data_IF_080092698789
#
_entry.id   IF_080092698789
#
_cell.length_a   1.000
_cell.length_b   1.000
_cell.length_c   1.000
_cell.angle_alpha   90.00
_cell.angle_beta   90.00
_cell.angle_gamma   90.00
#
_symmetry.space_group_name_H-M   'P 1'
#
loop_
_entity.id
_entity.type
_entity.pdbx_description
1 polymer ?
#
# COMPACT_ATOMS: atom_id res chain seq x y z
N UNK A 1 -8.75 -25.46 20.43
CA UNK A 1 -8.15 -24.43 19.69
C UNK A 1 -9.23 -23.50 18.80
N UNK A 2 -9.52 -22.69 18.65
CA UNK A 2 -11.00 -21.48 18.11
C UNK A 2 -10.02 -20.64 17.38
N UNK A 3 -9.96 -21.09 15.91
CA UNK A 3 -9.78 -20.92 14.59
C UNK A 3 -10.19 -19.23 14.42
N UNK A 4 -9.88 -18.05 15.05
CA UNK A 4 -10.46 -16.65 14.46
C UNK A 4 -10.43 -16.48 13.19
N UNK A 5 -11.52 -17.00 12.99
CA UNK A 5 -11.60 -16.20 11.37
C UNK A 5 -11.99 -14.99 11.57
N UNK A 6 -10.97 -14.13 11.84
CA UNK A 6 -11.21 -12.77 11.50
C UNK A 6 -11.28 -12.40 10.37
N UNK A 7 -12.18 -11.43 10.06
CA UNK A 7 -12.45 -10.81 8.38
C UNK A 7 -11.58 -9.70 8.56
N UNK A 8 -10.08 -10.26 7.32
CA UNK A 8 -9.60 -9.30 6.70
C UNK A 8 -9.56 -7.63 6.50
N UNK A 9 -10.80 -7.72 6.43
CA UNK A 9 -11.77 -6.13 6.16
C UNK A 9 -11.43 -5.47 7.25
N UNK A 10 -11.81 -6.08 8.59
CA UNK A 10 -11.69 -5.44 9.61
C UNK A 10 -10.44 -4.90 10.03
N UNK A 11 -9.41 -6.18 10.10
CA UNK A 11 -7.90 -6.11 10.43
C UNK A 11 -7.27 -4.83 9.29
N UNK A 12 -7.82 -5.16 8.66
CA UNK A 12 -7.17 -4.14 7.56
C UNK A 12 -7.85 -3.18 6.32
N UNK A 13 -8.41 -2.26 7.19
CA UNK A 13 -9.68 -1.35 6.87
C UNK A 13 -8.87 -0.66 5.62
N UNK A 14 -9.50 -0.47 4.50
CA UNK A 14 -8.70 0.47 3.09
C UNK A 14 -9.20 1.39 4.00
N UNK A 15 -8.77 3.05 3.22
CA UNK A 15 -8.64 4.40 3.78
C UNK A 15 -9.77 5.04 3.45
N UNK A 16 -10.58 4.09 2.40
CA UNK A 16 -11.47 4.67 1.60
C UNK A 16 -12.83 3.75 2.30
N UNK A 17 -12.88 3.03 3.12
CA UNK A 17 -13.78 2.03 4.05
C UNK A 17 -14.62 3.26 5.21
N UNK A 18 -13.84 3.93 5.77
CA UNK A 18 -14.16 4.15 6.93
C UNK A 18 -14.99 5.38 6.51
N UNK A 19 -14.77 6.02 5.54
CA UNK A 19 -15.28 7.13 5.29
C UNK A 19 -16.35 6.98 3.81
N UNK A 20 -17.85 7.50 3.46
CA UNK A 20 -18.52 7.00 2.24
C UNK A 20 -17.78 7.46 1.04
N UNK A 21 -17.15 8.31 1.30
CA UNK A 21 -16.53 9.21 -0.13
C UNK A 21 -15.18 9.25 -0.36
N UNK A 22 -14.44 8.88 -1.19
CA UNK A 22 -13.07 8.53 -2.29
C UNK A 22 -12.51 9.81 -2.13
N UNK A 23 -12.71 10.57 -1.32
CA UNK A 23 -12.16 12.13 -1.49
C UNK A 23 -10.87 12.26 -2.11
N UNK A 24 -10.22 12.21 -3.21
CA UNK A 24 -8.54 12.27 -2.96
C UNK A 24 -7.89 11.71 -4.22
N UNK A 25 -8.63 9.95 -4.15
CA UNK A 25 -8.34 9.98 -5.47
C UNK A 25 -8.66 10.25 -7.00
N UNK A 26 -9.66 10.97 -7.27
CA UNK A 26 -9.97 11.53 -8.24
C UNK A 26 -9.15 12.44 -8.89
N UNK A 27 -7.99 12.69 -8.32
CA UNK A 27 -6.68 14.10 -8.91
C UNK A 27 -5.77 13.29 -9.29
N UNK A 28 -5.43 12.12 -8.67
CA UNK A 28 -4.04 11.43 -7.96
C UNK A 28 -3.66 10.35 -9.18
N UNK A 29 -2.67 10.03 -9.66
CA UNK A 29 -2.04 8.74 -10.66
C UNK A 29 -1.85 7.95 -9.67
N UNK A 30 -1.05 8.41 -9.17
CA UNK A 30 -0.07 8.04 -8.18
C UNK A 30 -1.12 7.37 -6.85
N UNK A 31 -1.86 8.57 -6.27
CA UNK A 31 -2.88 7.81 -5.09
C UNK A 31 -3.72 7.00 -5.96
N UNK A 32 -4.57 7.19 -7.40
CA UNK A 32 -4.81 5.49 -7.29
C UNK A 32 -4.44 4.71 -7.68
N UNK A 33 -3.23 4.18 -8.11
CA UNK A 33 -2.27 3.16 -8.00
C UNK A 33 -1.87 2.93 -6.94
N UNK A 34 -1.43 3.45 -5.94
CA UNK A 34 -0.80 3.00 -4.73
C UNK A 34 -2.18 2.51 -3.76
N UNK A 35 -3.63 3.29 -4.27
CA UNK A 35 -5.06 2.55 -3.47
C UNK A 35 -4.76 1.10 -4.06
N UNK A 36 -4.92 0.99 -5.28
CA UNK A 36 -5.38 -0.15 -6.43
C UNK A 36 -4.34 -1.19 -5.85
N UNK A 37 -3.15 -0.96 -5.45
CA UNK A 37 -2.00 -2.11 -4.68
C UNK A 37 -2.58 -2.55 -3.59
N UNK A 38 -3.07 -1.08 -2.64
CA UNK A 38 -3.34 -1.71 -1.21
C UNK A 38 -4.61 -2.77 -1.34
N UNK A 39 -5.91 -2.44 -2.39
CA UNK A 39 -6.88 -3.28 -2.63
C UNK A 39 -6.40 -4.31 -3.09
N UNK A 40 -5.45 -4.76 -3.93
CA UNK A 40 -5.14 -5.86 -4.16
C UNK A 40 -4.00 -6.40 -3.73
N UNK A 41 -3.15 -6.12 -3.09
CA UNK A 41 -2.88 -7.02 -1.41
C UNK A 41 -3.35 -7.06 -0.42
N UNK A 42 -4.50 -6.78 -0.56
CA UNK A 42 -5.65 -7.15 0.95
C UNK A 42 -6.56 -7.94 0.36
N UNK A 43 -6.74 -8.22 -1.26
CA UNK A 43 -7.41 -9.02 -1.56
C UNK A 43 -6.53 -10.53 -2.09
N UNK A 44 -4.98 -10.50 -2.42
CA UNK A 44 -4.63 -11.91 -2.12
C UNK A 44 -4.38 -12.25 -1.13
N UNK A 45 -3.94 -11.78 0.02
CA UNK A 45 -4.18 -12.27 1.47
C UNK A 45 -5.68 -12.90 2.03
N UNK A 46 -6.97 -12.61 1.41
CA UNK A 46 -8.23 -12.90 1.42
C UNK A 46 -8.36 -14.33 1.26
N UNK A 47 -8.69 -15.22 1.62
CA UNK A 47 -9.29 -16.23 1.23
C UNK A 47 -10.78 -16.49 0.30
N UNK A 48 -11.44 -15.25 0.76
CA UNK A 48 -13.01 -14.88 0.12
C UNK A 48 -12.37 -14.78 -1.34
N UNK A 49 -12.64 -15.37 -1.89
CA UNK A 49 -13.01 -15.46 -3.74
C UNK A 49 -13.98 -14.68 -4.26
N UNK A 50 -14.83 -14.61 -3.45
CA UNK A 50 -15.94 -13.91 -4.06
C UNK A 50 -16.33 -12.20 -2.93
N UNK A 51 -16.26 -11.48 -3.81
CA UNK A 51 -17.09 -9.96 -3.87
C UNK A 51 -17.28 -9.06 -3.84
N UNK A 52 -15.40 -8.56 -3.59
CA UNK A 52 -14.96 -6.63 -4.19
C UNK A 52 -14.81 -6.87 -5.26
N UNK A 53 -15.16 -6.32 -6.47
CA UNK A 53 -14.63 -5.23 -7.50
C UNK A 53 -13.65 -4.11 -7.02
N UNK A 54 -12.18 -4.04 -7.47
CA UNK A 54 -11.71 -2.88 -7.51
C UNK A 54 -12.86 -1.55 -7.75
N UNK A 55 -12.43 -0.90 -6.92
CA UNK A 55 -13.61 0.26 -6.70
C UNK A 55 -12.92 0.82 -8.04
N UNK A 56 -14.04 1.12 -8.81
CA UNK A 56 -13.72 1.83 -10.48
C UNK A 56 -13.23 3.50 -10.38
N UNK A 57 -13.37 3.90 -8.89
CA UNK A 57 -11.89 4.87 -9.05
C UNK A 57 -10.68 4.98 -8.75
N UNK A 58 -10.32 3.36 -8.67
CA UNK A 58 -8.93 3.11 -8.30
C UNK A 58 -8.43 2.86 -9.71
N UNK A 59 -9.34 2.26 -10.61
CA UNK A 59 -9.13 1.87 -12.21
C UNK A 59 -8.44 2.62 -12.71
N UNK A 60 -7.28 2.33 -13.67
CA UNK A 60 -6.38 2.76 -14.68
C UNK A 60 -7.62 3.25 -16.16
N UNK A 61 -9.23 2.83 -16.20
CA UNK A 61 -9.65 3.28 -17.15
C UNK A 61 -10.51 4.21 -17.56
N UNK A 62 -9.07 5.38 -17.13
CA UNK A 62 -8.86 7.00 -18.04
C UNK A 62 -8.42 6.56 -19.07
N UNK A 63 -7.90 5.48 -19.61
CA UNK A 63 -7.36 4.80 -21.21
C UNK A 63 -8.28 4.13 -22.07
N UNK A 64 -9.72 4.32 -22.02
CA UNK A 64 -11.42 4.46 -22.19
C UNK A 64 -11.13 3.01 -23.19
N UNK A 65 -11.89 1.68 -22.45
CA UNK A 65 -12.41 0.74 -23.09
C UNK A 65 -12.83 0.69 -21.99
N UNK A 66 -14.74 0.15 -22.02
CA UNK A 66 -15.44 -0.03 -21.33
C UNK A 66 -15.42 -1.84 -20.91
N UNK A 67 -14.79 -2.51 -20.48
CA UNK A 67 -14.79 -3.79 -20.25
C UNK A 67 -13.58 -4.09 -18.70
N UNK A 68 -14.35 -5.01 -17.81
CA UNK A 68 -13.77 -4.94 -17.06
C UNK A 68 -12.05 -5.12 -16.65
N UNK A 69 -12.05 -4.66 -15.67
CA UNK A 69 -9.99 -4.54 -15.53
C UNK A 69 -9.36 -5.39 -15.04
N UNK A 70 -8.36 -5.59 -15.22
CA UNK A 70 -7.56 -6.89 -15.13
C UNK A 70 -6.13 -6.24 -14.12
N UNK A 71 -6.23 -6.63 -12.42
CA UNK A 71 -4.59 -6.12 -11.77
C UNK A 71 -3.29 -5.91 -12.29
N UNK A 72 -3.40 -6.34 -13.69
CA UNK A 72 -2.22 -6.30 -14.52
C UNK A 72 -1.70 -5.18 -15.04
N UNK A 73 -2.92 -4.36 -15.35
CA UNK A 73 -2.76 -3.03 -15.85
C UNK A 73 -1.98 -1.76 -15.25
N UNK A 74 -2.12 -2.14 -13.61
CA UNK A 74 -1.34 -0.80 -13.21
C UNK A 74 0.15 -1.21 -13.28
N UNK A 75 0.50 -2.78 -13.61
CA UNK A 75 2.09 -2.98 -13.90
C UNK A 75 2.84 -2.47 -14.60
N UNK A 76 2.21 -2.20 -15.85
CA UNK A 76 2.20 -1.59 -16.88
C UNK A 76 2.38 -0.20 -17.34
N UNK A 77 1.87 0.46 -16.38
CA UNK A 77 1.86 1.98 -16.23
C UNK A 77 3.15 2.74 -15.59
N UNK A 78 3.43 3.98 -15.82
CA UNK A 78 4.57 4.41 -15.36
C UNK A 78 3.96 4.51 -13.41
N UNK A 79 3.20 4.30 -13.07
CA UNK A 79 2.34 4.25 -11.39
C UNK A 79 2.49 3.12 -10.77
N UNK A 80 3.37 2.25 -11.37
CA UNK A 80 3.88 0.62 -11.08
C UNK A 80 4.25 0.85 -9.92
N UNK A 81 5.17 1.62 -9.74
CA UNK A 81 6.04 1.43 -8.38
C UNK A 81 5.19 2.02 -7.18
N UNK A 82 4.21 2.92 -7.44
CA UNK A 82 3.04 2.98 -6.35
C UNK A 82 2.38 1.76 -6.13
N UNK A 83 1.59 1.70 -7.17
CA UNK A 83 0.84 0.07 -7.30
C UNK A 83 2.02 -0.74 -6.20
N UNK A 84 3.04 -1.63 -6.78
CA UNK A 84 3.63 -1.84 -5.39
C UNK A 84 3.81 -1.79 -4.38
N UNK A 85 4.40 -0.41 -4.35
CA UNK A 85 4.31 0.36 -2.58
C UNK A 85 3.04 -0.16 -2.22
N UNK A 86 2.01 0.16 -2.33
CA UNK A 86 0.20 0.28 -1.75
C UNK A 86 0.52 -1.58 -1.37
N UNK A 87 0.68 -2.52 -2.18
CA UNK A 87 0.46 -3.72 -2.00
C UNK A 87 1.63 -4.22 -0.84
N UNK A 88 2.79 -4.02 -1.28
CA UNK A 88 3.66 -4.57 0.22
C UNK A 88 3.30 -3.59 1.73
N UNK A 89 2.63 -2.18 1.57
CA UNK A 89 2.15 -1.78 2.83
C UNK A 89 1.34 -2.75 3.08
N UNK A 90 0.22 -2.95 2.57
CA UNK A 90 -0.58 -4.60 3.33
C UNK A 90 -0.06 -5.76 4.13
N UNK A 91 1.17 -6.25 3.05
CA UNK A 91 1.73 -7.13 3.21
C UNK A 91 2.22 -7.35 4.63
N UNK A 92 3.10 -5.82 4.77
CA UNK A 92 3.78 -5.33 5.78
C UNK A 92 2.74 -5.38 7.49
N UNK A 93 1.84 -4.51 7.41
CA UNK A 93 0.38 -4.36 8.21
C UNK A 93 -0.29 -6.03 8.82
N UNK A 94 -0.38 -6.67 7.43
CA UNK A 94 -0.70 -8.04 8.08
C UNK A 94 0.41 -8.71 8.64
N UNK A 95 1.59 -8.94 8.27
CA UNK A 95 3.24 -9.45 8.98
C UNK A 95 2.63 -8.54 10.39
N UNK A 96 2.77 -7.41 10.66
CA UNK A 96 2.71 -6.94 12.18
C UNK A 96 1.86 -6.97 13.29
N UNK A 97 0.59 -7.58 12.42
CA UNK A 97 -0.94 -7.81 13.47
C UNK A 97 -0.75 -9.01 13.17
N UNK A 98 -0.06 -10.44 12.65
CA UNK A 98 0.31 -11.85 13.15
C UNK A 98 0.68 -11.95 14.47
N UNK A 99 0.27 -12.83 15.06
CA UNK A 99 1.13 -13.61 16.37
C UNK A 99 2.12 -14.42 15.89
N UNK A 100 2.07 -14.87 14.36
CA UNK A 100 3.43 -15.73 13.89
C UNK A 100 4.89 -15.17 13.74
N UNK A 101 5.63 -15.98 14.66
CA UNK A 101 6.56 -15.46 14.06
C UNK A 101 7.47 -15.28 12.87
N UNK A 102 8.84 -14.57 12.90
CA UNK A 102 8.97 -14.59 11.03
C UNK A 102 10.70 -14.73 11.37
N UNK A 103 10.84 -15.28 10.53
CA UNK A 103 12.81 -15.44 10.80
C UNK A 103 12.66 -14.46 10.20
N UNK A 104 14.44 -13.87 10.57
CA UNK A 104 15.74 -12.84 10.12
C UNK A 104 15.26 -13.03 8.55
N UNK A 105 15.71 -14.15 8.18
CA UNK A 105 15.55 -13.55 6.50
C UNK A 105 14.32 -13.02 5.83
N UNK A 106 13.04 -13.21 6.63
CA UNK A 106 11.89 -12.14 6.02
C UNK A 106 12.33 -11.16 6.71
N UNK A 107 12.90 -10.61 7.65
CA UNK A 107 12.72 -9.28 7.47
C UNK A 107 14.12 -7.90 6.66
N UNK A 108 15.16 -9.44 6.61
CA UNK A 108 16.00 -9.24 5.40
C UNK A 108 15.82 -8.50 4.38
N UNK A 109 14.78 -9.84 3.58
CA UNK A 109 14.36 -9.68 2.82
C UNK A 109 13.23 -8.37 2.21
N UNK A 110 12.58 -8.19 3.27
CA UNK A 110 11.97 -6.69 3.36
C UNK A 110 12.28 -6.00 3.22
N UNK A 111 13.51 -5.49 3.94
CA UNK A 111 14.54 -4.10 3.63
C UNK A 111 14.80 -4.33 2.33
N UNK A 112 15.88 -5.39 2.13
CA UNK A 112 16.13 -5.06 0.42
C UNK A 112 15.17 -4.58 -0.71
N UNK A 113 13.87 -5.65 -0.24
CA UNK A 113 12.50 -5.10 -1.20
C UNK A 113 12.40 -3.52 -1.29
N UNK A 114 12.41 -2.98 -0.10
CA UNK A 114 12.26 -1.55 0.01
C UNK A 114 13.33 -1.17 -0.23
N UNK A 115 14.47 -1.46 0.05
CA UNK A 115 15.54 -0.40 -0.81
C UNK A 115 15.56 -0.01 -2.09
N UNK A 116 15.22 -1.05 -2.92
CA UNK A 116 15.36 -1.48 -4.46
C UNK A 116 14.39 -0.82 -4.67
N UNK A 117 12.87 -0.91 -4.00
CA UNK A 117 11.89 0.16 -4.20
C UNK A 117 12.27 1.85 -3.99
N UNK A 118 13.12 2.17 -3.66
CA UNK A 118 13.16 3.46 -3.19
C UNK A 118 13.97 4.00 -4.20
N UNK A 119 15.44 3.03 -4.50
CA UNK A 119 16.02 3.53 -5.71
C UNK A 119 15.44 3.29 -6.75
N UNK A 120 14.16 2.87 -7.04
CA UNK A 120 13.31 2.70 -8.37
C UNK A 120 12.49 3.86 -8.25
N UNK A 121 12.31 4.51 -6.90
CA UNK A 121 11.63 5.72 -6.90
C UNK A 121 12.52 7.18 -7.83
N UNK A 122 13.72 6.87 -6.89
CA UNK A 122 14.61 8.01 -7.32
C UNK A 122 15.08 8.11 -8.68
N UNK A 123 14.97 6.88 -9.58
CA UNK A 123 15.06 7.18 -11.47
C UNK A 123 13.79 7.73 -11.82
N UNK A 124 12.74 7.87 -10.84
CA UNK A 124 11.88 8.53 -11.56
C UNK A 124 11.70 9.73 -12.24
N UNK A 125 11.38 10.32 -13.32
CA UNK A 125 11.07 11.75 -13.54
C UNK A 125 10.72 12.91 -12.31
N UNK A 126 11.05 14.02 -12.08
CA UNK A 126 10.63 15.14 -11.33
C UNK A 126 8.73 14.63 -11.21
N UNK A 127 8.64 15.06 -12.46
CA UNK A 127 6.87 15.23 -11.88
C UNK A 127 6.26 14.07 -11.35
N UNK A 128 6.72 12.78 -11.34
CA UNK A 128 5.85 11.67 -11.25
C UNK A 128 6.34 11.42 -9.45
N UNK A 129 7.74 11.92 -9.16
CA UNK A 129 8.53 12.03 -7.93
C UNK A 129 8.15 12.68 -6.88
N UNK A 130 6.96 13.75 -7.03
CA UNK A 130 7.15 15.14 -5.96
C UNK A 130 6.65 14.44 -4.74
N UNK A 131 5.37 13.51 -5.38
CA UNK A 131 4.94 13.00 -4.02
C UNK A 131 5.29 12.03 -3.31
N UNK A 132 6.42 11.03 -3.56
CA UNK A 132 7.30 10.43 -3.15
C UNK A 132 8.35 11.06 -2.53
N UNK A 133 8.76 12.19 -2.30
CA UNK A 133 9.75 13.20 -1.82
C UNK A 133 9.29 13.25 -0.35
N UNK A 134 7.87 13.10 0.37
CA UNK A 134 7.10 13.23 1.36
C UNK A 134 7.29 11.67 2.19
N UNK A 135 7.08 10.48 1.24
CA UNK A 135 6.84 9.31 1.82
C UNK A 135 8.55 8.75 2.03
N UNK A 136 9.28 9.42 1.23
CA UNK A 136 10.78 9.03 1.68
C UNK A 136 10.80 8.88 2.81
N UNK A 137 10.47 9.65 3.83
CA UNK A 137 10.86 9.88 5.56
C UNK A 137 10.28 8.75 6.04
N UNK A 138 9.16 8.61 5.50
CA UNK A 138 8.61 6.80 6.50
C UNK A 138 8.98 5.91 5.88
N UNK A 139 9.59 5.47 4.88
CA UNK A 139 10.43 4.61 4.31
C UNK A 139 11.21 4.39 4.93
N UNK A 140 12.13 5.35 5.02
CA UNK A 140 13.63 5.14 5.72
C UNK A 140 13.45 4.84 7.08
N UNK A 141 12.56 5.12 7.74
CA UNK A 141 12.01 4.80 9.19
C UNK A 141 12.02 3.06 9.55
N UNK A 142 10.76 3.05 8.63
CA UNK A 142 10.58 1.35 8.42
C UNK A 142 11.93 0.98 7.78
N UNK A 143 12.68 1.08 6.67
CA UNK A 143 13.82 0.39 6.66
C UNK A 143 14.66 0.47 7.71
N UNK A 144 14.92 1.49 8.55
CA UNK A 144 15.84 0.93 9.92
C UNK A 144 15.17 0.21 10.64
N UNK A 145 13.84 0.38 10.95
CA UNK A 145 12.87 -0.59 11.83
C UNK A 145 13.04 -1.93 10.65
N UNK A 146 13.39 -2.31 10.30
CA UNK A 146 13.34 -3.68 8.97
C UNK A 146 15.02 -4.41 9.36
N UNK A 147 16.07 -3.32 9.45
CA UNK A 147 17.61 -3.81 9.83
C UNK A 147 17.47 -4.09 10.96
N UNK A 148 16.57 -3.76 12.24
CA UNK A 148 16.67 -4.23 13.54
C UNK A 148 15.70 -5.05 14.24
N UNK A 149 15.49 -5.99 13.00
CA UNK A 149 14.77 -7.28 13.11
C UNK A 149 14.03 -7.93 14.89
N UNK A 150 15.70 -7.76 15.10
CA UNK A 150 15.49 -8.33 16.42
C UNK A 150 15.04 -7.59 17.83
N UNK A 151 14.64 -5.97 17.54
CA UNK A 151 14.20 -5.18 18.63
C UNK A 151 12.54 -5.44 19.06
N UNK A 152 12.00 -5.22 20.11
CA UNK A 152 10.80 -5.12 20.60
C UNK A 152 10.25 -3.62 20.16
N UNK A 153 8.96 -4.10 19.34
CA UNK A 153 8.69 -2.79 19.12
C UNK A 153 8.88 -2.26 17.69
N UNK A 154 9.74 -3.35 16.87
CA UNK A 154 9.68 -3.35 15.42
C UNK A 154 8.68 -3.39 14.40
N UNK A 155 7.42 -3.96 14.19
CA UNK A 155 6.31 -3.92 14.46
C UNK A 155 5.20 -2.94 14.36
N UNK A 156 5.15 -2.35 15.87
CA UNK A 156 4.63 -1.21 15.82
C UNK A 156 5.25 -0.22 15.24
N UNK A 157 6.26 -0.06 15.04
CA UNK A 157 7.14 0.90 14.39
C UNK A 157 6.84 0.96 12.64
N UNK A 158 7.15 -0.05 12.25
CA UNK A 158 6.33 -0.66 10.92
C UNK A 158 4.75 -0.36 10.83
N UNK A 159 4.00 -0.64 11.60
CA UNK A 159 2.55 -0.55 11.29
C UNK A 159 1.85 0.78 11.40
N UNK A 160 3.07 1.51 12.49
CA UNK A 160 2.99 3.40 12.46
C UNK A 160 2.99 4.10 10.94
N UNK A 161 4.55 3.75 10.73
CA UNK A 161 5.04 4.71 9.34
C UNK A 161 4.05 4.30 8.24
N UNK A 162 4.27 2.97 7.89
CA UNK A 162 2.82 2.51 7.06
C UNK A 162 1.76 3.36 6.95
N UNK A 163 1.04 3.30 8.38
CA UNK A 163 -0.41 3.83 8.52
C UNK A 163 -0.16 5.38 8.49
N UNK A 164 1.24 6.16 8.54
CA UNK A 164 0.74 7.76 7.96
C UNK A 164 1.46 7.57 6.33
N UNK A 165 1.92 6.40 5.87
CA UNK A 165 2.22 6.48 4.68
C UNK A 165 1.04 6.20 4.00
N UNK A 166 0.33 5.25 4.22
CA UNK A 166 -1.46 4.78 3.82
C UNK A 166 -1.90 6.04 3.67
N UNK A 167 -1.97 6.86 5.38
CA UNK A 167 -3.16 8.39 5.08
C UNK A 167 -2.41 9.47 4.04
N UNK A 168 -1.06 9.53 3.74
CA UNK A 168 -0.53 10.39 3.20
C UNK A 168 -1.19 10.19 1.93
N UNK A 169 -0.56 8.88 1.03
CA UNK A 169 -0.96 8.61 -0.38
C UNK A 169 -2.13 7.99 -0.77
N UNK A 170 -3.50 8.16 0.27
CA UNK A 170 -4.75 8.04 0.29
C UNK A 170 -5.78 8.97 0.78
N UNK A 171 -5.45 10.05 0.50
CA UNK A 171 -6.28 11.29 0.46
C UNK A 171 -6.97 11.18 0.51
N UNK A 172 -7.86 11.86 2.01
CA UNK A 172 -9.44 11.23 1.92
C UNK A 172 -10.33 12.89 1.99
N UNK A 173 -9.60 14.07 1.55
CA UNK A 173 -10.18 15.16 1.17
C UNK A 173 -9.35 15.82 0.15
N UNK A 174 -10.38 16.61 -0.71
CA UNK A 174 -9.61 17.00 -1.50
C UNK A 174 -8.48 18.38 -1.04
N UNK A 175 -7.44 18.32 -1.08
CA UNK A 175 -6.17 19.31 -1.12
C UNK A 175 -7.14 21.03 -1.56
N UNK A 176 -7.42 21.59 -0.35
CA UNK A 176 -7.58 23.01 -0.44
C UNK A 176 -7.20 23.75 -1.58
N UNK A 177 -7.58 23.95 -2.06
CA UNK A 177 -6.47 24.54 -3.47
C UNK A 177 -5.83 25.84 -2.85
N UNK A 178 -4.69 25.73 -2.88
CA UNK A 178 -3.62 26.66 -2.71
C UNK A 178 -3.22 27.67 -4.09
#
# INVERSE_FOLDING_TARGET
MLSRTLSLKKELPLPWEENVRSYGFASGRANRAFGAGLWTGRANLSQEKEADFMPEFLSPAWQGKGDAIKENEWSETPWSLYFSMGEWCVLMQAVCLSDAEKPRTFWENQADILKRMREDFAQLPENIRKDFAIAERSLGKVESALRDAEKKGQCETIAFEIGNLVKYLSPQSVPDKM
#
